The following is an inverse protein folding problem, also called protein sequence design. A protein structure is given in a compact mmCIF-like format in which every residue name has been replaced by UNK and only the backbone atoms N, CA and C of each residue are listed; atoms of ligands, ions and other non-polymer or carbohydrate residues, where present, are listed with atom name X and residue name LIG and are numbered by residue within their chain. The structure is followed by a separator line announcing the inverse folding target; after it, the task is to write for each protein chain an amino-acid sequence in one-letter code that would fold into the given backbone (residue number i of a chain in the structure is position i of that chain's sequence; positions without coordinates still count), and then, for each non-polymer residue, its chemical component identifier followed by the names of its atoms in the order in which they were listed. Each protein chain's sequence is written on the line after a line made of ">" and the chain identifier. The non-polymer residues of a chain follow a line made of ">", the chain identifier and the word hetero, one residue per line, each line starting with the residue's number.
data_IF_213666560252
#
_entry.id   IF_213666560252
#
_cell.length_a   1.000
_cell.length_b   1.000
_cell.length_c   1.000
_cell.angle_alpha   90.00
_cell.angle_beta   90.00
_cell.angle_gamma   90.00
#
_symmetry.space_group_name_H-M   'P 1'
#
loop_
_entity.id
_entity.type
_entity.pdbx_description
1 polymer ?
#
# COMPACT_ATOMS: atom_id res chain seq x y z
N UNK A 1 -0.53 25.75 9.92
CA UNK A 1 -1.32 24.59 9.02
C UNK A 1 -1.10 22.93 8.85
N UNK A 2 -1.61 22.03 8.86
CA UNK A 2 -1.15 20.64 8.78
C UNK A 2 -0.51 20.22 7.61
N UNK A 3 -0.97 20.88 6.69
CA UNK A 3 -0.24 20.33 5.03
C UNK A 3 1.44 20.85 4.93
N UNK A 4 1.13 21.73 5.87
CA UNK A 4 2.58 22.77 5.61
C UNK A 4 3.66 21.75 6.76
N UNK A 5 3.45 21.09 7.76
CA UNK A 5 3.90 20.76 8.64
C UNK A 5 4.46 18.90 7.52
N UNK A 6 3.27 18.28 7.21
CA UNK A 6 3.27 17.35 5.88
C UNK A 6 4.28 17.23 5.18
N UNK A 7 4.21 18.86 4.45
CA UNK A 7 5.25 18.80 3.58
C UNK A 7 7.04 18.80 3.93
N UNK A 8 6.61 19.21 5.03
CA UNK A 8 7.93 19.46 5.52
C UNK A 8 8.56 18.18 6.20
N UNK A 9 7.77 17.21 6.53
CA UNK A 9 8.24 15.80 6.90
C UNK A 9 8.56 15.10 5.13
N UNK A 10 7.87 15.52 4.67
CA UNK A 10 7.43 14.55 3.08
C UNK A 10 9.19 15.30 2.63
N UNK A 11 9.98 16.54 2.74
CA UNK A 11 11.41 16.54 2.41
C UNK A 11 12.44 16.21 3.15
N UNK A 12 11.81 16.16 4.24
CA UNK A 12 13.01 15.36 5.09
C UNK A 12 12.75 13.77 4.68
N UNK A 13 12.09 13.43 4.55
CA UNK A 13 11.49 11.88 4.30
C UNK A 13 12.44 11.28 3.41
N UNK A 14 12.35 12.42 1.82
CA UNK A 14 12.95 12.48 0.77
C UNK A 14 14.38 12.60 0.97
N UNK A 15 15.04 13.65 1.59
CA UNK A 15 16.24 13.65 1.91
C UNK A 15 16.79 12.02 2.95
N UNK A 16 16.37 11.57 4.00
CA UNK A 16 16.91 10.29 4.42
C UNK A 16 16.63 9.29 3.49
N UNK A 17 15.59 9.02 3.04
CA UNK A 17 15.28 7.97 1.60
C UNK A 17 16.70 8.11 0.68
N UNK A 18 17.01 9.39 0.07
CA UNK A 18 18.21 9.39 -0.41
C UNK A 18 19.70 9.02 -0.46
N UNK A 19 19.50 9.59 1.16
CA UNK A 19 20.80 8.98 1.71
C UNK A 19 20.90 7.32 1.88
N UNK A 20 19.91 6.74 2.27
CA UNK A 20 19.47 5.04 2.54
C UNK A 20 19.95 4.62 0.98
N UNK A 21 19.64 5.43 -0.06
CA UNK A 21 19.60 4.72 -1.38
C UNK A 21 21.21 4.77 -1.97
N UNK A 22 22.20 5.86 -1.35
CA UNK A 22 23.37 6.03 -1.64
C UNK A 22 23.96 5.17 -0.93
N UNK A 23 23.54 4.68 1.03
CA UNK A 23 24.30 3.53 1.33
C UNK A 23 24.00 2.12 0.71
N UNK A 24 22.83 2.22 -0.10
CA UNK A 24 22.61 0.62 -0.36
C UNK A 24 24.08 0.64 -2.02
N UNK A 25 24.46 1.77 -2.69
CA UNK A 25 25.15 1.58 -3.44
C UNK A 25 26.53 1.15 -2.87
N UNK A 26 27.17 2.35 -1.60
CA UNK A 26 28.51 1.89 -1.20
C UNK A 26 28.50 0.82 -0.48
N UNK A 27 28.06 0.22 0.49
CA UNK A 27 27.75 -0.99 1.30
C UNK A 27 27.18 -1.86 0.58
N UNK A 28 27.28 -2.29 -0.98
CA UNK A 28 26.73 -3.43 -1.81
C UNK A 28 25.85 -4.19 -1.40
N UNK A 29 24.42 -3.35 -0.83
CA UNK A 29 23.09 -4.12 -1.27
C UNK A 29 22.86 -4.72 0.43
N UNK A 30 23.40 -4.13 1.70
CA UNK A 30 23.17 -4.58 2.99
C UNK A 30 21.51 -4.69 3.03
N UNK A 31 21.45 -6.17 3.73
CA UNK A 31 19.97 -6.31 3.39
C UNK A 31 19.44 -5.07 4.65
N UNK A 32 19.65 -5.15 5.81
CA UNK A 32 18.81 -4.06 6.68
C UNK A 32 18.87 -2.48 6.25
N UNK A 33 19.77 -2.42 5.46
CA UNK A 33 20.45 -0.96 4.62
C UNK A 33 19.21 -0.82 3.68
N UNK A 34 19.06 -1.78 3.01
CA UNK A 34 18.38 -1.57 1.53
C UNK A 34 16.70 -1.92 1.80
N UNK A 35 16.32 -3.03 2.58
CA UNK A 35 14.79 -2.83 2.91
C UNK A 35 14.28 -1.59 4.15
N UNK A 36 15.47 -0.90 4.55
CA UNK A 36 15.13 0.70 5.16
C UNK A 36 14.92 1.65 3.62
N UNK A 37 15.54 1.43 3.10
CA UNK A 37 15.20 2.72 1.60
C UNK A 37 14.05 2.13 1.25
N UNK A 38 13.75 0.79 0.71
CA UNK A 38 12.33 0.51 0.06
C UNK A 38 11.27 0.91 1.53
N UNK A 39 11.51 0.73 2.54
CA UNK A 39 10.32 1.04 3.45
C UNK A 39 10.40 2.72 3.51
N UNK A 40 11.25 3.33 3.34
CA UNK A 40 11.05 5.12 3.46
C UNK A 40 10.66 5.39 1.81
N UNK A 41 10.98 4.47 1.08
CA UNK A 41 10.16 4.68 -0.39
C UNK A 41 8.17 5.25 -0.13
N UNK A 42 8.09 3.87 0.33
CA UNK A 42 7.39 3.59 0.11
C UNK A 42 6.10 4.72 1.34
N UNK A 43 6.90 5.10 2.75
CA UNK A 43 6.36 5.84 3.68
C UNK A 43 6.39 7.23 2.97
N UNK A 44 7.27 7.62 1.87
CA UNK A 44 6.69 8.64 1.15
C UNK A 44 6.31 8.71 0.13
N UNK A 45 6.22 7.77 -0.55
CA UNK A 45 5.09 7.83 -1.55
C UNK A 45 3.86 7.73 -1.26
N UNK A 46 3.78 7.25 0.22
CA UNK A 46 2.14 7.36 0.84
C UNK A 46 2.04 8.53 1.10
N UNK A 47 2.63 9.50 1.96
CA UNK A 47 2.46 10.80 2.36
C UNK A 47 2.49 11.76 1.13
N UNK A 48 2.54 11.75 0.26
CA UNK A 48 2.89 12.35 -1.10
C UNK A 48 1.86 11.80 -2.05
N UNK A 49 1.07 10.83 -1.62
CA UNK A 49 -0.28 10.60 -2.08
C UNK A 49 -1.50 11.07 -1.32
N UNK A 50 -0.89 10.95 -0.21
CA UNK A 50 -2.39 12.14 1.11
C UNK A 50 -2.12 13.37 0.52
N UNK A 51 -1.21 13.68 0.01
CA UNK A 51 -0.87 15.55 0.16
C UNK A 51 -1.66 15.51 -1.17
N UNK A 52 -2.04 14.91 -1.95
CA UNK A 52 -1.77 15.34 -3.70
C UNK A 52 -3.20 14.65 -3.47
N UNK A 53 -3.93 14.01 -2.97
CA UNK A 53 -5.42 13.54 -2.83
C UNK A 53 -5.92 14.42 -1.79
N UNK A 54 -5.46 15.14 -0.27
CA UNK A 54 -5.83 16.37 0.39
C UNK A 54 -5.75 17.81 -0.40
N UNK A 55 -5.30 17.91 -1.57
CA UNK A 55 -5.43 19.54 -2.01
C UNK A 55 -6.20 19.62 -3.38
N UNK A 56 -6.65 17.79 -4.07
CA UNK A 56 -7.72 17.98 -4.88
C UNK A 56 -8.55 18.65 -4.15
N UNK A 57 -9.59 19.88 -5.00
CA UNK A 57 -10.81 20.17 -4.39
C UNK A 57 -11.52 19.65 -4.64
N UNK A 58 -12.28 19.18 -3.24
CA UNK A 58 -13.39 18.30 -3.26
C UNK A 58 -14.71 19.21 -2.65
N UNK A 59 -16.07 18.93 -2.86
CA UNK A 59 -16.82 19.75 -3.47
C UNK A 59 -17.15 19.75 -1.16
N UNK A 60 -17.63 20.75 -0.79
CA UNK A 60 -17.64 20.47 0.62
C UNK A 60 -19.34 19.73 0.89
N UNK A 61 -18.95 18.79 2.04
CA UNK A 61 -20.25 17.91 2.16
C UNK A 61 -19.21 16.98 3.31
N UNK A 62 -20.21 16.23 4.23
CA UNK A 62 -20.22 15.31 5.27
C UNK A 62 -19.90 13.70 4.78
N UNK A 63 -18.95 13.00 5.61
CA UNK A 63 -18.63 11.75 5.67
C UNK A 63 -20.35 11.28 5.90
N UNK A 64 -20.83 10.12 5.40
CA UNK A 64 -21.50 9.20 5.60
C UNK A 64 -20.99 8.03 6.47
N UNK A 65 -21.95 7.57 7.18
CA UNK A 65 -21.54 6.43 7.98
C UNK A 65 -20.56 5.32 7.27
N UNK A 66 -21.13 4.66 6.09
CA UNK A 66 -20.90 4.31 4.68
C UNK A 66 -19.40 4.65 4.60
N UNK A 67 -18.92 6.19 4.53
CA UNK A 67 -17.62 6.41 4.71
C UNK A 67 -16.56 6.37 5.15
N UNK A 68 -17.24 6.52 6.28
CA UNK A 68 -16.41 6.67 7.95
C UNK A 68 -15.64 4.67 7.81
N UNK A 69 -16.79 3.89 7.48
CA UNK A 69 -16.14 2.67 7.15
C UNK A 69 -15.29 2.16 6.06
N UNK A 70 -15.44 2.69 5.07
CA UNK A 70 -14.81 2.72 3.96
C UNK A 70 -13.32 3.16 3.98
N UNK A 71 -12.95 4.43 4.64
CA UNK A 71 -11.76 5.30 4.94
C UNK A 71 -11.21 4.35 6.07
N UNK A 72 -11.64 3.46 6.94
CA UNK A 72 -11.10 2.57 8.16
C UNK A 72 -10.08 1.94 7.49
N UNK A 73 -11.65 0.79 6.71
CA UNK A 73 -10.63 -0.28 5.83
C UNK A 73 -9.53 -0.26 4.96
N UNK A 74 -9.99 1.17 4.18
CA UNK A 74 -8.59 1.22 3.19
C UNK A 74 -7.61 1.67 4.41
N UNK A 75 -7.25 1.98 5.43
CA UNK A 75 -6.68 2.56 6.53
C UNK A 75 -5.59 1.40 6.53
N UNK A 76 -6.17 0.37 7.01
CA UNK A 76 -5.95 -0.65 7.67
C UNK A 76 -5.35 -1.73 6.66
N UNK A 77 -6.27 -2.01 5.72
CA UNK A 77 -5.23 -2.41 4.00
C UNK A 77 -4.36 -2.03 3.30
N UNK A 78 -3.82 -0.69 3.53
CA UNK A 78 -2.87 0.23 3.37
C UNK A 78 -1.72 -0.09 4.16
N UNK A 79 -1.72 0.07 5.36
CA UNK A 79 -0.95 -0.78 6.20
C UNK A 79 -0.35 -1.86 6.33
N UNK A 80 -1.50 -3.31 5.92
CA UNK A 80 -1.35 -4.32 5.69
C UNK A 80 -0.42 -4.33 4.56
N UNK A 81 -0.63 -3.77 3.13
CA UNK A 81 0.26 -3.79 2.21
C UNK A 81 1.43 -3.62 1.99
N UNK A 82 1.40 -2.50 2.83
CA UNK A 82 2.82 -1.96 3.26
C UNK A 82 3.90 -2.24 3.91
N UNK A 83 3.62 -3.54 5.32
CA UNK A 83 3.91 -4.42 6.06
C UNK A 83 4.28 -5.61 4.45
N UNK A 84 3.28 -6.10 3.98
CA UNK A 84 3.99 -6.92 2.71
C UNK A 84 4.42 -6.60 1.69
N UNK A 85 4.26 -5.44 1.47
CA UNK A 85 5.93 -5.20 0.55
C UNK A 85 6.88 -4.88 1.21
N UNK A 86 7.33 -4.44 3.06
CA UNK A 86 8.63 -4.74 3.38
C UNK A 86 8.97 -5.89 3.04
N UNK A 87 7.76 -6.82 3.47
CA UNK A 87 8.05 -8.44 3.81
C UNK A 87 8.85 -8.96 2.77
N UNK A 88 8.29 -8.59 1.52
CA UNK A 88 8.75 -8.79 -0.03
C UNK A 88 10.13 -8.17 -0.27
N UNK A 89 10.36 -7.12 0.19
CA UNK A 89 11.62 -6.55 0.29
C UNK A 89 13.00 -7.38 1.05
N UNK A 90 12.10 -8.00 2.12
CA UNK A 90 13.22 -8.90 2.78
C UNK A 90 13.50 -10.18 2.59
N UNK A 91 12.57 -10.74 1.80
CA UNK A 91 12.55 -11.78 1.02
C UNK A 91 13.49 -11.62 -0.76
N UNK A 92 13.76 -10.55 -1.01
CA UNK A 92 14.89 -10.26 -2.08
C UNK A 92 16.09 -9.82 -1.79
N UNK A 93 16.31 -9.07 -0.40
CA UNK A 93 17.56 -8.98 0.04
C UNK A 93 18.12 -10.14 0.68
N UNK A 94 17.23 -11.20 1.57
CA UNK A 94 17.83 -12.37 2.07
C UNK A 94 18.00 -13.61 1.09
N UNK A 95 18.23 -13.15 0.03
CA UNK A 95 18.10 -14.30 -1.57
C UNK A 95 17.04 -14.96 -1.17
N UNK A 96 15.82 -15.15 -1.04
CA UNK A 96 14.44 -15.77 -0.28
C UNK A 96 13.50 -16.30 -1.46
N UNK A 97 14.16 -15.44 -2.53
CA UNK A 97 12.61 -15.60 -3.86
C UNK A 97 12.79 -16.56 -4.63
N UNK A 98 13.70 -17.97 -4.40
CA UNK A 98 13.39 -19.33 -5.04
C UNK A 98 13.95 -20.17 -3.57
N UNK A 99 13.09 -19.69 -2.30
CA UNK A 99 13.34 -20.90 -1.17
C UNK A 99 12.64 -21.40 -1.43
N UNK A 100 11.08 -21.16 -2.07
CA UNK A 100 10.10 -22.22 -2.11
C UNK A 100 10.13 -22.30 -4.13
N UNK A 101 10.66 -22.49 -4.52
CA UNK A 101 10.21 -22.58 -6.08
C UNK A 101 8.88 -23.54 -6.83
N UNK A 102 8.68 -24.23 -5.66
CA UNK A 102 7.24 -24.89 -6.07
C UNK A 102 5.77 -24.32 -6.28
N UNK A 103 5.07 -24.03 -6.74
CA UNK A 103 3.64 -23.06 -7.09
C UNK A 103 2.27 -24.27 -6.99
N UNK A 104 1.50 -24.35 -6.30
CA UNK A 104 1.02 -23.68 -4.95
C UNK A 104 1.46 -24.43 -3.88
N UNK A 105 2.33 -25.47 -3.53
CA UNK A 105 3.15 -25.66 -2.73
C UNK A 105 4.41 -25.07 -2.24
N UNK A 106 5.31 -25.13 -1.24
CA UNK A 106 6.51 -25.31 -0.87
C UNK A 106 7.53 -26.31 -0.50
N UNK A 107 8.18 -26.96 -1.40
CA UNK A 107 8.89 -28.09 -1.30
C UNK A 107 8.50 -29.18 -1.37
N UNK A 108 7.27 -29.38 -2.10
CA UNK A 108 6.05 -30.70 -2.27
C UNK A 108 5.03 -30.47 -1.09
N UNK A 109 5.75 -29.72 -0.16
CA UNK A 109 4.01 -28.88 0.88
C UNK A 109 3.44 -28.18 1.16
N UNK A 110 2.26 -28.21 2.13
CA UNK A 110 1.35 -26.87 2.19
C UNK A 110 1.97 -26.05 3.64
N UNK A 111 2.91 -26.68 4.50
CA UNK A 111 3.53 -25.92 5.06
C UNK A 111 4.63 -26.78 5.26
N UNK A 112 5.94 -26.26 4.71
CA UNK A 112 7.46 -26.37 4.50
C UNK A 112 7.86 -26.61 6.12
N UNK A 113 8.89 -27.21 6.17
CA UNK A 113 10.09 -27.40 7.49
C UNK A 113 10.34 -26.11 7.47
N UNK A 114 9.91 -25.21 9.03
CA UNK A 114 10.68 -23.98 8.78
C UNK A 114 12.25 -24.23 9.38
N UNK A 115 13.04 -24.81 9.12
CA UNK A 115 14.20 -25.05 9.67
C UNK A 115 15.45 -23.96 9.03
N UNK A 116 15.38 -22.90 8.11
CA UNK A 116 15.81 -22.27 7.73
C UNK A 116 15.24 -20.51 7.92
N UNK A 117 15.93 -19.25 8.24
CA UNK A 117 14.99 -18.31 7.70
C UNK A 117 14.79 -18.11 6.52
N UNK A 118 15.43 -18.37 5.52
CA UNK A 118 14.90 -18.12 3.83
C UNK A 118 13.39 -18.74 3.35
N UNK A 119 13.18 -19.96 3.97
CA UNK A 119 12.10 -20.75 3.77
C UNK A 119 11.46 -20.11 4.64
N UNK A 120 11.41 -19.70 5.52
CA UNK A 120 10.32 -19.49 6.85
C UNK A 120 10.03 -17.75 5.80
N UNK A 121 10.82 -16.93 5.90
CA UNK A 121 10.72 -15.41 5.35
C UNK A 121 9.87 -15.53 3.66
N UNK A 122 9.78 -16.42 2.98
CA UNK A 122 9.26 -16.41 1.73
C UNK A 122 7.81 -17.40 2.07
N UNK A 123 7.70 -18.42 2.80
CA UNK A 123 6.46 -18.91 3.16
C UNK A 123 5.58 -17.76 4.06
N UNK A 124 5.83 -17.07 5.21
CA UNK A 124 5.44 -15.75 5.56
C UNK A 124 4.48 -14.67 4.22
N UNK A 125 5.92 -14.30 3.36
CA UNK A 125 5.35 -13.52 2.17
C UNK A 125 4.16 -13.92 1.88
N UNK A 126 4.13 -15.59 1.39
CA UNK A 126 3.16 -16.22 0.77
C UNK A 126 1.25 -15.81 1.15
N UNK A 127 1.77 -16.42 2.81
CA UNK A 127 0.47 -17.04 3.45
C UNK A 127 0.30 -15.38 3.72
N UNK A 128 0.68 -14.21 4.17
CA UNK A 128 0.40 -12.63 4.54
C UNK A 128 -0.20 -12.31 2.66
N UNK A 129 0.37 -12.55 1.44
CA UNK A 129 0.15 -12.31 0.18
C UNK A 129 -1.66 -12.76 0.25
N UNK A 130 -1.67 -14.00 0.69
CA UNK A 130 -3.08 -14.47 0.55
C UNK A 130 -4.14 -14.33 1.11
N UNK A 131 -3.57 -13.51 2.45
CA UNK A 131 -4.65 -12.96 3.30
C UNK A 131 -4.95 -11.74 2.87
N UNK A 132 -3.71 -10.79 2.73
CA UNK A 132 -3.69 -9.49 1.96
C UNK A 132 -4.89 -9.52 0.98
N UNK A 133 -4.48 -10.08 -0.06
CA UNK A 133 -5.51 -10.46 -1.06
C UNK A 133 -6.78 -10.60 -1.21
N UNK A 134 -6.87 -11.51 -0.28
CA UNK A 134 -8.39 -11.95 0.33
C UNK A 134 -9.68 -10.91 1.14
N UNK A 135 -8.54 -10.20 1.39
CA UNK A 135 -9.09 -9.25 2.41
C UNK A 135 -9.17 -7.99 1.20
N UNK A 136 -8.33 -7.14 0.79
CA UNK A 136 -8.77 -6.55 -0.10
C UNK A 136 -9.79 -6.74 -1.72
N UNK A 137 -9.82 -7.88 -1.57
CA UNK A 137 -10.88 -8.19 -2.58
C UNK A 137 -12.61 -8.41 -2.24
N UNK A 138 -12.73 -8.87 -0.86
CA UNK A 138 -13.47 -8.92 0.01
C UNK A 138 -14.20 -7.05 0.42
N UNK A 139 -13.61 -6.81 0.21
CA UNK A 139 -12.93 -5.24 0.85
C UNK A 139 -13.76 -4.32 -0.69
N UNK A 140 -13.31 -4.51 -1.88
CA UNK A 140 -13.61 -4.05 -2.97
C UNK A 140 -14.65 -4.46 -3.49
N UNK A 141 -15.13 -6.33 -3.33
CA UNK A 141 -16.82 -6.63 -3.67
C UNK A 141 -17.56 -5.51 -2.38
N UNK A 142 -17.58 -5.46 -0.87
CA UNK A 142 -18.40 -4.60 -0.44
C UNK A 142 -18.69 -3.51 -0.83
N UNK A 143 -17.35 -2.62 -1.15
CA UNK A 143 -17.67 -1.23 -1.76
C UNK A 143 -18.27 -1.14 -2.90
N UNK A 144 -18.33 -2.15 -3.88
CA UNK A 144 -18.64 -2.70 -5.12
C UNK A 144 -20.45 -2.21 -4.92
N UNK A 145 -20.76 -3.42 -4.36
CA UNK A 145 -22.28 -3.72 -3.97
C UNK A 145 -22.89 -2.77 -2.90
N UNK A 146 -22.09 -2.18 -2.28
CA UNK A 146 -22.55 -0.97 -1.07
C UNK A 146 -22.90 0.12 -2.05
N UNK A 147 -23.71 0.92 -1.06
CA UNK A 147 -24.52 2.19 -1.45
C UNK A 147 -23.37 3.27 -1.03
N UNK A 148 -22.36 3.29 -2.20
CA UNK A 148 -20.73 4.32 -1.79
C UNK A 148 -21.13 5.02 -3.43
N UNK A 149 -20.27 5.85 -3.01
CA UNK A 149 -19.93 6.81 -4.19
C UNK A 149 -19.70 6.60 -5.16
N UNK A 150 -19.64 7.14 -6.43
CA UNK A 150 -19.04 6.79 -8.18
C UNK A 150 -17.57 6.87 -8.17
N UNK A 151 -16.73 7.66 -7.52
CA UNK A 151 -15.36 7.50 -7.49
C UNK A 151 -14.77 6.39 -6.51
N UNK A 152 -15.38 6.31 -5.29
CA UNK A 152 -15.04 4.94 -4.74
C UNK A 152 -15.32 3.87 -5.19
N UNK A 153 -15.91 3.54 -5.72
CA UNK A 153 -16.33 2.24 -6.37
C UNK A 153 -15.36 2.11 -7.77
N UNK A 154 -15.44 3.23 -8.37
CA UNK A 154 -14.25 2.99 -9.42
C UNK A 154 -13.22 2.84 -8.92
N UNK A 155 -12.43 3.40 -7.88
CA UNK A 155 -10.93 2.66 -7.15
C UNK A 155 -11.24 1.39 -6.73
N UNK A 156 -12.25 0.88 -6.32
CA UNK A 156 -12.59 -0.12 -5.86
C UNK A 156 -12.60 -0.97 -6.99
N UNK A 157 -12.60 -1.01 -7.61
CA UNK A 157 -12.64 -1.98 -9.19
C UNK A 157 -10.79 -1.76 -9.69
N UNK A 158 -10.00 -0.70 -9.45
CA UNK A 158 -8.51 -0.27 -9.46
C UNK A 158 -8.05 -1.22 -8.96
N UNK A 159 -8.41 -0.93 -7.14
CA UNK A 159 -7.32 -2.36 -6.48
C UNK A 159 -7.50 -3.32 -6.60
N UNK A 160 -8.80 -4.14 -7.08
CA UNK A 160 -9.29 -5.31 -7.17
C UNK A 160 -8.07 -5.78 -8.36
N UNK A 161 -8.22 -5.10 -9.63
CA UNK A 161 -7.49 -5.01 -10.44
C UNK A 161 -6.25 -5.40 -9.96
N UNK A 162 -5.51 -4.16 -9.59
CA UNK A 162 -4.14 -4.22 -9.56
C UNK A 162 -3.78 -5.67 -8.33
N UNK A 163 -4.65 -5.81 -7.43
CA UNK A 163 -4.14 -7.10 -6.36
C UNK A 163 -4.07 -8.17 -6.80
N UNK A 164 -5.39 -8.67 -8.21
CA UNK A 164 -5.14 -10.00 -9.17
C UNK A 164 -3.88 -9.83 -9.88
N UNK A 165 -3.23 -8.66 -10.69
CA UNK A 165 -2.27 -8.85 -11.29
C UNK A 165 -0.83 -8.68 -10.38
N UNK A 166 -0.83 -8.31 -9.16
CA UNK A 166 0.03 -8.70 -8.18
C UNK A 166 0.29 -9.80 -7.92
N UNK A 167 -0.46 -11.04 -7.76
CA UNK A 167 -1.08 -12.32 -7.26
C UNK A 167 -0.29 -13.08 -8.88
N UNK A 168 -0.77 -12.52 -9.97
CA UNK A 168 0.06 -13.36 -10.91
C UNK A 168 1.14 -13.19 -11.35
N UNK A 169 1.50 -11.92 -11.03
CA UNK A 169 2.93 -11.33 -11.51
C UNK A 169 3.65 -12.28 -10.33
N UNK A 170 3.60 -12.18 -8.61
CA UNK A 170 3.97 -13.03 -7.78
C UNK A 170 4.35 -14.07 -8.21
N UNK A 171 3.59 -15.22 -8.49
CA UNK A 171 3.91 -16.71 -9.35
C UNK A 171 4.33 -16.36 -10.17
N UNK A 172 4.38 -15.90 -11.30
CA UNK A 172 5.36 -15.17 -12.06
C UNK A 172 6.88 -15.27 -12.27
N UNK A 173 7.06 -14.83 -11.08
CA UNK A 173 8.00 -14.04 -10.46
C UNK A 173 9.18 -15.69 -10.40
N UNK A 174 8.11 -16.02 -9.45
CA UNK A 174 8.62 -17.63 -9.06
C UNK A 174 8.71 -18.91 -10.53
N UNK A 175 7.85 -18.66 -11.33
CA UNK A 175 7.74 -19.57 -12.31
C UNK A 175 8.99 -19.25 -13.43
N UNK A 176 9.26 -18.18 -13.63
CA UNK A 176 10.52 -17.40 -14.26
C UNK A 176 11.90 -17.33 -13.57
N UNK A 177 12.07 -17.93 -12.62
CA UNK A 177 13.13 -18.35 -11.75
C UNK A 177 13.82 -16.85 -11.54
N UNK A 178 13.08 -15.93 -11.18
CA UNK A 178 13.06 -13.83 -10.35
C UNK A 178 13.50 -12.87 -12.17
N UNK A 179 12.95 -13.88 -13.03
CA UNK A 179 12.95 -12.78 -14.31
C UNK A 179 13.17 -11.12 -14.09
N UNK A 180 13.65 -10.70 -14.78
CA UNK A 180 13.63 -8.85 -13.95
C UNK A 180 12.84 -8.66 -14.47
N UNK A 181 11.58 -8.76 -15.49
CA UNK A 181 10.69 -8.13 -15.62
C UNK A 181 9.04 -8.72 -14.55
N UNK A 182 8.88 -9.65 -14.28
CA UNK A 182 7.76 -10.20 -13.71
C UNK A 182 8.46 -9.54 -12.03
N UNK A 183 9.53 -9.62 -11.74
CA UNK A 183 10.08 -9.35 -10.20
C UNK A 183 9.70 -7.54 -10.10
N UNK A 184 10.42 -6.66 -11.36
CA UNK A 184 10.15 -5.25 -11.34
C UNK A 184 8.89 -4.90 -11.43
N UNK A 185 7.67 -4.93 -12.41
CA UNK A 185 6.29 -5.09 -12.13
C UNK A 185 5.52 -5.42 -10.85
N UNK A 186 5.92 -6.68 -10.43
CA UNK A 186 5.48 -6.76 -9.19
C UNK A 186 5.74 -5.71 -8.14
N UNK A 187 7.13 -5.24 -8.30
CA UNK A 187 7.34 -4.38 -6.61
C UNK A 187 6.54 -2.99 -7.67
N UNK A 188 6.38 -2.54 -8.93
CA UNK A 188 5.61 -1.80 -8.80
C UNK A 188 3.96 -1.43 -8.79
N UNK A 189 3.58 -3.08 -9.03
CA UNK A 189 2.27 -2.98 -8.63
C UNK A 189 1.46 -2.70 -7.41
N UNK A 190 2.33 -3.16 -6.90
CA UNK A 190 2.10 -3.49 -4.81
C UNK A 190 2.20 -1.41 -4.33
N UNK A 191 3.64 -0.91 -4.75
CA UNK A 191 3.70 0.62 -4.83
C UNK A 191 2.34 1.59 -5.40
N UNK A 192 2.05 1.21 -6.77
CA UNK A 192 0.58 1.33 -7.51
C UNK A 192 -0.65 1.11 -6.21
N UNK A 193 -0.91 -0.57 -5.99
CA UNK A 193 -1.94 -1.03 -4.80
C UNK A 193 -1.49 0.06 -3.79
N UNK A 194 -0.71 0.23 -3.07
CA UNK A 194 -0.64 0.91 -1.85
C UNK A 194 -1.14 2.65 -2.06
N UNK A 195 -0.56 2.95 -2.97
CA UNK A 195 -1.00 4.61 -3.63
C UNK A 195 -2.90 4.67 -3.63
N UNK A 196 -2.99 3.61 -4.45
CA UNK A 196 -4.50 3.42 -4.35
C UNK A 196 -5.28 3.76 -3.76
N UNK A 197 -4.84 2.39 -2.51
CA UNK A 197 -5.38 2.39 -1.18
C UNK A 197 -5.75 3.95 -0.33
N UNK A 198 -4.22 4.20 -0.18
CA UNK A 198 -4.33 5.83 0.50
C UNK A 198 -5.06 7.08 0.09
N UNK A 199 -5.18 7.04 -1.36
CA UNK A 199 -5.92 7.90 -1.85
C UNK A 199 -7.96 7.14 -1.57
N UNK A 200 -7.83 6.03 -1.49
CA UNK A 200 -8.99 6.04 -0.99
C UNK A 200 -9.35 6.73 -0.24
N UNK A 201 -8.28 6.11 1.36
CA UNK A 201 -8.73 6.27 2.64
C UNK A 201 -8.85 8.35 2.52
N UNK A 202 -8.26 9.41 1.44
CA UNK A 202 -8.55 10.66 1.61
C UNK A 202 -8.82 11.35 1.08
N UNK A 203 -9.91 10.68 -0.03
CA UNK A 203 -10.62 11.66 -0.57
C UNK A 203 -12.24 11.77 -0.30
N UNK A 204 -12.31 11.63 0.77
CA UNK A 204 -13.90 11.94 1.47
C UNK A 204 -13.78 13.11 1.49
N UNK A 205 -15.11 14.13 1.44
CA UNK A 205 -15.68 15.68 1.88
C UNK A 205 -15.27 15.99 3.22
N UNK A 206 -14.85 16.83 3.13
CA UNK A 206 -14.55 17.19 4.75
C UNK A 206 -15.80 18.44 5.00
N UNK A 207 -16.01 18.33 6.25
CA UNK A 207 -17.06 19.19 7.04
C UNK A 207 -16.35 20.69 7.23
N UNK A 208 -16.69 21.51 6.44
CA UNK A 208 -16.88 22.95 6.35
C UNK A 208 -17.08 23.64 7.59
N UNK A 209 -15.80 23.88 8.29
CA UNK A 209 -15.93 24.68 9.42
C UNK A 209 -16.39 26.33 8.83
N UNK A 210 -17.37 26.44 8.29
CA UNK A 210 -17.61 27.23 7.93
C UNK A 210 -18.45 28.11 9.13
N UNK A 211 -17.94 28.84 9.87
CA UNK A 211 -18.38 29.25 11.22
C UNK A 211 -19.76 29.43 10.70
N UNK A 212 -20.98 29.89 11.93
CA UNK A 212 -22.22 30.07 11.18
C UNK A 212 -22.06 31.81 10.91
N UNK A 213 -22.31 31.89 9.67
CA UNK A 213 -22.61 33.60 9.42
C UNK A 213 -23.90 33.95 9.26
N UNK A 214 -24.10 34.25 10.03
CA UNK A 214 -25.67 35.55 10.00
C UNK A 214 -26.69 34.86 10.46
N UNK A 215 -27.70 34.97 11.40
CA UNK A 215 -28.78 35.33 11.61
C UNK A 215 -28.91 36.25 12.99
N UNK A 216 -28.23 37.11 13.29
CA UNK A 216 -29.02 37.78 14.40
C UNK A 216 -29.19 39.51 13.71
N UNK A 217 -30.23 39.18 12.72
CA UNK A 217 -31.48 40.30 13.08
C UNK A 217 -31.19 41.54 13.08
N UNK A 218 -30.96 41.85 12.04
CA UNK A 218 -31.64 43.46 11.71
C UNK A 218 -33.29 43.51 12.22
N UNK A 219 -33.25 44.01 13.36
CA UNK A 219 -34.81 44.15 13.93
C UNK A 219 -34.34 44.51 15.10
N UNK A 220 -34.58 46.28 15.54
CA UNK A 220 -35.56 47.31 15.20
C UNK A 220 -34.84 48.60 15.60
#
# INVERSE_FOLDING_TARGET
>A
PWIFRACLCGIILLIVQSIFGGLTVIYQLPDPISTTHLSLALLFLALATLLASSTTVITDGHLTPSGFRVRAWAIVLAGLVFVQSVLGGLVRHMDAGMACPDVPLCLGQIVPPLVNAPIAVHFFHRVLAIIVAAAVLWFAHRVYWGETWVPIRRWAKIVAALVVLQVTLGFASVVTLLAVMPVSLHSLLAASLLASLVHMATIFPRASARTPQVLASSTT
#
